data_IF_500138121607
#
_entry.id   IF_500138121607
#
_cell.length_a   1.000
_cell.length_b   1.000
_cell.length_c   1.000
_cell.angle_alpha   90.00
_cell.angle_beta   90.00
_cell.angle_gamma   90.00
#
_symmetry.space_group_name_H-M   'P 1'
#
loop_
_entity.id
_entity.type
_entity.pdbx_description
1 polymer ?
#
# COMPACT_ATOMS: atom_id res chain seq x y z
N UNK A 1 -7.05 7.84 -15.99
CA UNK A 1 -7.70 7.47 -15.58
C UNK A 1 -7.09 5.59 -15.36
N UNK A 2 -6.50 5.13 -13.91
CA UNK A 2 -5.64 4.27 -13.80
C UNK A 2 -5.55 4.13 -12.19
N UNK A 3 -6.72 3.73 -11.19
CA UNK A 3 -6.41 2.46 -10.55
C UNK A 3 -6.21 0.97 -11.25
N UNK A 4 -5.00 0.85 -11.42
CA UNK A 4 -5.04 -0.59 -12.11
C UNK A 4 -5.54 -1.74 -10.92
N UNK A 5 -4.84 -1.46 -9.42
CA UNK A 5 -5.30 -2.53 -8.03
C UNK A 5 -6.06 -2.43 -7.55
N UNK A 6 -7.22 -2.18 -7.53
CA UNK A 6 -8.51 -2.25 -6.54
C UNK A 6 -8.36 -3.38 -5.30
N UNK A 7 -7.27 -3.01 -4.14
CA UNK A 7 -7.23 -3.77 -3.17
C UNK A 7 -8.10 -3.70 -2.42
N UNK A 8 -9.28 -4.65 -2.02
CA UNK A 8 -10.03 -4.88 -1.27
C UNK A 8 -10.15 -4.78 0.26
N UNK A 9 -10.72 -4.82 1.09
CA UNK A 9 -10.41 -4.67 2.64
C UNK A 9 -9.95 -5.60 3.15
N UNK A 10 -9.91 -7.48 2.33
CA UNK A 10 -9.32 -8.42 2.89
C UNK A 10 -8.03 -8.42 2.15
N UNK A 11 -7.39 -7.93 1.39
CA UNK A 11 -6.05 -8.07 1.01
C UNK A 11 -5.34 -6.61 1.64
N UNK A 12 -5.40 -5.65 2.05
CA UNK A 12 -5.51 -5.16 3.07
C UNK A 12 -5.40 -5.56 4.43
N UNK A 13 -6.17 -6.24 4.85
CA UNK A 13 -6.02 -6.97 6.41
C UNK A 13 -4.82 -7.56 5.99
N UNK A 14 -4.75 -8.91 5.05
CA UNK A 14 -3.44 -9.40 4.98
C UNK A 14 -2.22 -8.94 4.62
N UNK A 15 -1.94 -7.84 4.08
CA UNK A 15 -0.82 -7.31 4.06
C UNK A 15 -0.77 -6.25 5.50
N UNK A 16 -1.51 -5.85 5.88
CA UNK A 16 -0.96 -5.29 7.75
C UNK A 16 -1.02 -6.86 8.78
N UNK A 17 -1.35 -7.83 8.42
CA UNK A 17 -1.01 -8.46 9.21
C UNK A 17 0.41 -9.60 8.99
N UNK A 18 0.60 -9.54 7.31
CA UNK A 18 1.93 -10.05 6.84
C UNK A 18 2.95 -9.03 7.32
N UNK A 19 3.04 -7.64 7.33
CA UNK A 19 4.02 -6.50 8.10
C UNK A 19 3.77 -6.51 9.55
N UNK A 20 2.97 -7.32 10.18
CA UNK A 20 3.16 -7.26 11.82
C UNK A 20 2.71 -5.46 12.46
N UNK A 21 1.70 -5.30 11.46
CA UNK A 21 0.38 -3.99 12.00
C UNK A 21 -0.25 -4.45 12.78
N UNK A 22 -0.72 -5.25 13.21
CA UNK A 22 -1.47 -6.42 13.92
C UNK A 22 -2.58 -6.17 13.38
N UNK A 23 -4.16 -5.21 13.83
CA UNK A 23 -5.23 -5.58 13.03
C UNK A 23 -5.48 -3.94 12.11
N UNK A 24 -5.95 -4.38 10.73
CA UNK A 24 -6.79 -3.32 10.10
C UNK A 24 -7.98 -3.08 11.06
N UNK A 25 -8.53 -1.61 11.35
CA UNK A 25 -9.58 -1.10 11.96
C UNK A 25 -9.98 -0.45 10.64
N UNK A 26 -9.54 0.22 9.78
CA UNK A 26 -10.13 0.76 8.92
C UNK A 26 -8.87 0.75 7.36
N UNK A 27 -9.61 1.37 6.27
CA UNK A 27 -8.42 1.58 5.41
C UNK A 27 -9.21 2.76 4.28
N UNK A 28 -8.64 3.59 3.87
CA UNK A 28 -8.91 4.62 3.15
C UNK A 28 -7.98 4.76 1.42
N UNK A 29 -9.01 4.97 0.68
CA UNK A 29 -7.62 4.79 -0.69
C UNK A 29 -7.50 6.14 -0.85
N UNK A 30 -6.78 6.66 -1.05
CA UNK A 30 -6.48 8.28 -1.28
C UNK A 30 -5.98 8.26 -2.44
N UNK A 31 -7.04 8.42 -3.51
CA UNK A 31 -7.37 9.01 -5.00
C UNK A 31 -6.68 10.50 -5.36
N UNK A 32 -5.13 10.78 -4.73
CA UNK A 32 -4.12 11.72 -4.85
C UNK A 32 -2.69 11.29 -5.13
N UNK A 33 -2.97 11.03 -6.91
CA UNK A 33 -1.68 10.54 -7.80
C UNK A 33 -2.00 9.92 -9.11
N UNK A 34 -1.92 10.37 -10.19
CA UNK A 34 -1.50 9.97 -11.50
C UNK A 34 -0.90 8.81 -11.42
N UNK A 35 -0.35 8.17 -10.89
CA UNK A 35 0.44 6.95 -10.88
C UNK A 35 0.49 6.01 -10.07
N UNK A 36 0.48 5.96 -8.72
CA UNK A 36 0.46 5.29 -7.58
C UNK A 36 -0.63 5.39 -6.51
N UNK A 37 -1.05 3.62 -6.19
CA UNK A 37 -2.14 3.30 -5.62
C UNK A 37 -1.82 3.67 -4.14
N UNK A 38 -2.64 4.58 -3.26
CA UNK A 38 -1.84 5.06 -2.35
C UNK A 38 -3.51 4.79 -0.69
N UNK A 39 -3.08 4.26 0.14
CA UNK A 39 -3.80 3.69 1.20
C UNK A 39 -3.07 4.10 2.64
N UNK A 40 -4.66 4.83 3.26
CA UNK A 40 -4.48 5.33 5.08
C UNK A 40 -4.93 4.11 5.57
N UNK A 41 -3.97 3.16 6.34
CA UNK A 41 -4.34 2.22 7.03
C UNK A 41 -4.12 2.62 8.69
N UNK A 42 -5.50 2.45 9.36
CA UNK A 42 -5.89 2.53 10.65
C UNK A 42 -5.74 1.11 10.75
N UNK A 43 -4.49 0.78 12.27
CA UNK A 43 -4.53 -0.32 12.90
C UNK A 43 -4.57 0.03 14.37
N UNK A 44 -4.69 -0.98 14.91
CA UNK A 44 -4.96 -0.72 16.48
C UNK A 44 -3.17 -0.86 17.06
N UNK A 45 -2.00 0.05 15.97
CA UNK A 45 -1.06 0.70 16.37
C UNK A 45 -0.77 1.82 16.01
N UNK A 46 -1.64 2.53 15.45
CA UNK A 46 -1.60 3.81 14.67
C UNK A 46 -1.92 3.94 13.32
N UNK A 47 -1.64 5.27 12.62
CA UNK A 47 -1.86 5.29 11.28
C UNK A 47 -0.62 4.90 10.37
N UNK A 48 -1.03 4.12 9.33
CA UNK A 48 0.21 4.01 8.38
C UNK A 48 -0.21 3.99 7.16
N UNK A 49 0.81 4.42 6.00
CA UNK A 49 0.36 4.93 4.85
C UNK A 49 1.17 4.21 3.89
N UNK A 50 0.03 2.91 3.21
CA UNK A 50 0.78 2.20 2.21
C UNK A 50 0.68 2.76 0.97
N UNK A 51 1.43 2.28 0.22
CA UNK A 51 2.14 3.06 -0.94
C UNK A 51 2.63 2.07 -1.81
N UNK A 52 1.47 1.53 -3.13
CA UNK A 52 2.07 0.95 -4.15
C UNK A 52 1.98 1.33 -5.13
N UNK A 53 3.37 1.38 -5.90
CA UNK A 53 3.93 1.56 -7.07
C UNK A 53 4.40 0.60 -7.87
N UNK A 54 3.17 1.03 -8.63
CA UNK A 54 2.35 0.32 -9.63
C UNK A 54 3.53 -0.01 -11.27
N UNK A 55 4.72 0.47 -11.00
CA UNK A 55 4.93 0.49 -12.23
C UNK A 55 7.07 1.02 -11.63
N UNK A 56 7.66 -0.52 -11.21
CA UNK A 56 8.73 -0.47 -11.17
C UNK A 56 9.00 -1.69 -12.30
N UNK A 57 10.18 -1.93 -13.22
CA UNK A 57 11.00 -2.70 -13.97
C UNK A 57 11.40 -3.36 -12.58
N UNK A 58 11.74 -4.46 -12.57
CA UNK A 58 12.59 -5.02 -11.54
C UNK A 58 13.75 -4.57 -11.41
N UNK A 59 14.46 -3.72 -12.38
CA UNK A 59 16.01 -3.22 -12.87
C UNK A 59 16.02 -2.23 -11.53
N UNK A 60 14.64 -1.50 -11.55
CA UNK A 60 14.12 -0.19 -11.11
C UNK A 60 13.90 -0.40 -9.42
N UNK A 61 13.23 -1.35 -9.23
CA UNK A 61 13.46 -1.70 -7.71
C UNK A 61 14.68 -2.16 -6.94
N UNK A 62 15.18 -3.02 -7.68
CA UNK A 62 16.43 -3.26 -7.17
C UNK A 62 17.97 -1.83 -7.11
N UNK A 63 17.89 -0.88 -7.45
CA UNK A 63 18.46 0.13 -7.73
C UNK A 63 18.23 1.28 -6.74
N UNK A 64 17.06 1.19 -5.69
CA UNK A 64 16.71 2.10 -4.75
C UNK A 64 16.89 1.10 -3.80
N UNK A 65 16.53 -0.32 -3.39
CA UNK A 65 16.97 -0.74 -2.12
C UNK A 65 18.27 -1.19 -1.26
N UNK A 66 19.28 -0.68 -2.76
CA UNK A 66 20.72 -0.74 -2.36
C UNK A 66 21.65 0.62 -2.36
N UNK A 67 20.65 1.72 -2.13
CA UNK A 67 20.58 2.78 -1.24
C UNK A 67 20.32 3.04 -0.39
#
# INVERSE_FOLDING_TARGET
>A
MAVYTELGTRELAEIVEDYGLAKLIAASGIAAGSVNTSYLLETTRGKHLLRIDEVKSELEVKRELDL
#
